data_IF_469818742147
#
_entry.id   IF_469818742147
#
_cell.length_a   1.000
_cell.length_b   1.000
_cell.length_c   1.000
_cell.angle_alpha   90.00
_cell.angle_beta   90.00
_cell.angle_gamma   90.00
#
_symmetry.space_group_name_H-M   'P 1'
#
loop_
_entity.id
_entity.type
_entity.pdbx_description
1 polymer ?
#
# COMPACT_ATOMS: atom_id res chain seq x y z
N UNK A 1 -2.94 5.85 -17.27
CA UNK A 1 -3.43 7.10 -16.74
C UNK A 1 -2.61 7.14 -15.56
N UNK A 2 -2.97 5.83 -14.68
CA UNK A 2 -2.71 5.86 -13.24
C UNK A 2 -1.06 6.06 -12.68
N UNK A 3 -0.39 5.64 -13.51
CA UNK A 3 1.31 5.12 -14.05
C UNK A 3 1.57 6.74 -14.25
N UNK A 4 0.86 7.85 -14.49
CA UNK A 4 1.50 9.09 -15.00
C UNK A 4 2.16 9.10 -14.32
N UNK A 5 3.89 10.14 -14.23
CA UNK A 5 4.19 10.60 -13.37
C UNK A 5 5.06 9.88 -12.23
N UNK A 6 4.80 8.62 -12.50
CA UNK A 6 5.34 7.20 -11.41
C UNK A 6 6.86 7.06 -11.44
N UNK A 7 7.78 6.82 -10.79
CA UNK A 7 8.59 6.08 -10.88
C UNK A 7 8.74 4.91 -10.29
N UNK A 8 9.28 3.87 -10.56
CA UNK A 8 9.55 2.70 -9.49
C UNK A 8 10.35 3.09 -8.02
N UNK A 9 9.14 2.64 -7.24
CA UNK A 9 9.39 2.82 -6.06
C UNK A 9 9.49 1.78 -5.18
N UNK A 10 9.98 1.57 -3.74
CA UNK A 10 10.03 0.94 -2.89
C UNK A 10 9.01 1.15 -1.51
N UNK A 11 8.31 0.59 -0.85
CA UNK A 11 7.76 0.11 0.23
C UNK A 11 7.49 -0.50 1.04
N UNK A 12 7.87 -0.59 2.34
CA UNK A 12 7.75 -1.69 3.38
C UNK A 12 6.47 -0.94 3.85
N UNK A 13 5.46 -2.33 3.45
CA UNK A 13 3.76 -2.73 4.22
C UNK A 13 3.32 -3.75 4.52
N UNK A 14 2.31 -3.71 4.30
CA UNK A 14 1.57 -5.26 4.84
C UNK A 14 0.39 -5.23 3.53
N UNK A 15 1.43 -5.71 2.77
CA UNK A 15 0.78 -5.74 1.13
C UNK A 15 0.33 -7.44 1.29
N UNK A 16 -1.00 -7.56 0.84
CA UNK A 16 -2.07 -8.28 0.65
C UNK A 16 -2.09 -8.71 -0.83
N UNK A 17 -1.63 -9.80 -1.25
CA UNK A 17 -1.15 -10.16 -2.37
C UNK A 17 -2.20 -11.90 -2.62
N UNK A 18 -1.75 -12.43 -3.82
CA UNK A 18 -2.75 -13.70 -4.01
C UNK A 18 -4.07 -13.51 -4.18
N UNK A 19 -4.63 -12.26 -4.82
CA UNK A 19 -6.02 -12.25 -4.97
C UNK A 19 -6.66 -12.73 -6.06
N UNK A 20 -7.64 -13.09 -5.69
CA UNK A 20 -8.44 -13.93 -6.52
C UNK A 20 -9.06 -13.45 -7.62
N UNK A 21 -8.65 -13.24 -8.74
CA UNK A 21 -9.58 -12.58 -9.68
C UNK A 21 -10.75 -13.64 -10.47
N UNK A 22 -11.90 -12.90 -10.78
CA UNK A 22 -12.82 -13.76 -11.56
C UNK A 22 -12.29 -14.00 -12.73
N UNK A 23 -12.93 -14.93 -13.76
CA UNK A 23 -12.54 -15.16 -14.81
C UNK A 23 -12.78 -14.62 -15.91
N UNK A 24 -13.89 -14.14 -15.56
CA UNK A 24 -15.20 -13.42 -16.42
C UNK A 24 -14.24 -11.82 -16.77
N UNK A 25 -13.51 -11.91 -15.59
CA UNK A 25 -12.54 -10.68 -15.70
C UNK A 25 -11.34 -10.42 -16.55
N UNK A 26 -11.12 -11.69 -17.47
CA UNK A 26 -9.90 -11.47 -17.57
C UNK A 26 -10.03 -10.47 -19.05
N UNK A 27 -8.53 -9.94 -19.43
CA UNK A 27 -8.82 -8.97 -20.18
C UNK A 27 -9.42 -7.70 -20.02
N UNK A 28 -10.42 -7.37 -18.68
CA UNK A 28 -10.72 -5.94 -18.27
C UNK A 28 -9.99 -5.97 -17.13
N UNK A 29 -9.18 -6.58 -16.37
CA UNK A 29 -7.84 -6.36 -15.60
C UNK A 29 -6.88 -5.93 -15.84
N UNK A 30 -6.65 -5.10 -15.33
CA UNK A 30 -4.76 -4.54 -15.57
C UNK A 30 -4.44 -4.14 -14.38
N UNK A 31 -3.16 -5.18 -14.38
CA UNK A 31 -2.13 -4.46 -13.09
C UNK A 31 -1.53 -3.63 -13.44
N UNK A 32 -1.30 -2.49 -12.03
CA UNK A 32 -0.66 -1.59 -11.71
C UNK A 32 0.08 -1.70 -11.10
N UNK A 33 0.53 -2.21 -10.14
CA UNK A 33 1.52 -2.82 -9.00
C UNK A 33 1.89 -3.92 -9.42
N UNK A 34 2.91 -4.57 -9.30
CA UNK A 34 3.13 -6.14 -9.28
C UNK A 34 4.20 -6.27 -8.43
N UNK A 35 4.92 -7.54 -7.52
CA UNK A 35 6.15 -7.83 -7.52
C UNK A 35 6.07 -9.29 -7.16
N UNK A 36 7.12 -9.94 -6.92
CA UNK A 36 7.31 -10.90 -6.38
C UNK A 36 7.75 -11.22 -5.17
N UNK A 37 6.61 -11.94 -4.06
CA UNK A 37 6.70 -12.04 -2.58
C UNK A 37 8.28 -12.51 -2.64
N UNK A 38 8.70 -12.41 -1.10
CA UNK A 38 9.86 -12.86 -0.82
C UNK A 38 9.50 -14.12 -0.08
N UNK A 39 10.27 -15.10 -0.62
CA UNK A 39 10.19 -16.55 0.14
C UNK A 39 10.48 -16.53 2.02
N UNK A 40 10.65 -15.55 2.50
CA UNK A 40 10.67 -15.60 3.90
C UNK A 40 8.81 -15.24 4.68
N UNK A 41 8.31 -14.26 3.54
CA UNK A 41 7.01 -14.54 3.90
C UNK A 41 6.38 -15.70 4.13
N UNK A 42 6.79 -17.07 3.53
CA UNK A 42 6.27 -17.78 4.08
C UNK A 42 6.75 -18.98 4.79
N UNK A 43 7.34 -18.21 5.94
CA UNK A 43 7.50 -18.93 6.99
C UNK A 43 6.86 -19.41 8.40
N UNK A 44 5.72 -18.90 8.06
CA UNK A 44 4.67 -18.89 8.86
C UNK A 44 3.65 -20.56 8.63
N UNK A 45 3.37 -21.10 9.24
CA UNK A 45 2.24 -21.89 9.04
C UNK A 45 1.33 -21.35 8.46
N UNK A 46 -0.10 -22.06 7.98
CA UNK A 46 -0.94 -22.04 6.96
C UNK A 46 -2.00 -21.50 7.98
N UNK A 47 -2.61 -20.31 7.54
CA UNK A 47 -3.86 -19.66 8.62
C UNK A 47 -4.15 -18.42 7.09
N UNK A 48 -5.69 -17.65 8.30
CA UNK A 48 -6.41 -16.59 7.25
C UNK A 48 -4.81 -15.96 7.03
N UNK A 49 -4.15 -15.67 7.62
CA UNK A 49 -3.28 -14.41 7.41
C UNK A 49 -2.16 -14.64 7.07
N UNK A 50 -1.67 -15.68 6.79
CA UNK A 50 -0.46 -16.68 6.98
C UNK A 50 0.29 -17.29 4.98
N UNK A 51 -1.02 -17.64 4.89
CA UNK A 51 -0.62 -18.52 3.39
C UNK A 51 -1.64 -19.86 3.61
N UNK A 52 -1.58 -20.85 2.53
CA UNK A 52 -2.12 -21.92 2.27
C UNK A 52 -1.64 -22.27 1.35
N UNK A 53 -1.44 -24.02 1.08
CA UNK A 53 -0.91 -24.69 -0.49
C UNK A 53 -0.77 -24.22 -1.67
N UNK A 54 -1.58 -23.68 -2.02
CA UNK A 54 -1.68 -22.65 -3.16
C UNK A 54 -0.82 -21.60 -3.18
N UNK A 55 -0.84 -20.26 -2.13
CA UNK A 55 0.03 -19.33 -1.97
C UNK A 55 1.68 -19.69 -2.07
N UNK A 56 1.52 -21.07 -1.45
CA UNK A 56 3.07 -21.11 -0.96
C UNK A 56 3.47 -21.79 -2.39
N UNK A 57 2.58 -22.12 -3.59
CA UNK A 57 3.03 -22.67 -4.75
C UNK A 57 3.39 -21.89 -5.67
N UNK A 58 2.23 -20.72 -5.70
CA UNK A 58 3.31 -19.63 -5.76
C UNK A 58 4.09 -18.82 -5.77
N UNK A 59 4.42 -18.67 -4.50
CA UNK A 59 5.73 -18.09 -4.07
C UNK A 59 6.93 -18.51 -4.84
N UNK A 60 6.94 -19.96 -4.35
CA UNK A 60 7.63 -20.93 -4.55
C UNK A 60 7.85 -21.16 -6.34
N UNK A 61 7.35 -20.98 -7.08
CA UNK A 61 7.28 -20.49 -8.19
C UNK A 61 7.78 -19.01 -8.51
N UNK A 62 7.87 -17.97 -7.92
CA UNK A 62 8.63 -16.67 -8.28
C UNK A 62 7.16 -15.90 -9.01
N UNK A 63 6.37 -16.48 -8.98
CA UNK A 63 5.14 -15.94 -9.83
C UNK A 63 4.74 -14.19 -9.36
N UNK A 64 4.99 -13.51 -10.12
CA UNK A 64 4.40 -11.65 -9.54
C UNK A 64 3.12 -11.94 -9.26
N UNK A 65 2.80 -11.15 -8.31
CA UNK A 65 1.19 -10.90 -7.48
C UNK A 65 0.83 -9.41 -7.65
N UNK A 66 -0.20 -9.30 -8.24
CA UNK A 66 -0.64 -7.74 -8.30
C UNK A 66 -1.21 -7.10 -6.99
N UNK A 67 -0.61 -6.21 -6.67
CA UNK A 67 -0.66 -5.59 -5.18
C UNK A 67 -1.97 -3.90 -5.88
N UNK A 68 -1.95 -3.56 -6.89
CA UNK A 68 -2.29 -2.55 -7.39
C UNK A 68 -3.07 -3.24 -8.62
N UNK A 69 -4.88 -2.62 -8.97
CA UNK A 69 -4.82 -3.07 -10.19
C UNK A 69 -6.35 -2.34 -10.41
N UNK A 70 -6.08 -1.80 -11.65
CA UNK A 70 -7.55 -1.16 -12.17
C UNK A 70 -8.54 -2.22 -13.10
N UNK A 71 -9.33 -1.82 -13.08
CA UNK A 71 -10.70 -2.62 -13.59
C UNK A 71 -12.00 -1.42 -14.60
N UNK A 72 -11.70 -2.35 -16.25
CA UNK A 72 -13.07 -1.79 -16.83
C UNK A 72 -14.11 -2.25 -16.45
N UNK A 73 -15.45 -2.19 -16.15
CA UNK A 73 -16.47 -2.79 -16.63
C UNK A 73 -17.04 -2.58 -17.58
N UNK A 74 -17.83 -3.35 -18.08
CA UNK A 74 -18.75 -3.29 -19.57
C UNK A 74 -19.74 -1.98 -19.46
N UNK A 75 -20.39 -1.50 -18.27
CA UNK A 75 -21.07 -0.37 -18.49
C UNK A 75 -19.95 0.93 -18.75
N UNK A 76 -18.84 0.51 -18.48
CA UNK A 76 -17.96 1.72 -18.74
C UNK A 76 -17.70 2.46 -16.79
N UNK A 77 -18.15 1.90 -16.31
CA UNK A 77 -17.84 2.12 -14.83
C UNK A 77 -15.77 1.70 -14.72
N UNK A 78 -15.53 2.34 -13.86
CA UNK A 78 -13.80 1.38 -13.61
C UNK A 78 -14.05 1.66 -11.96
N UNK A 79 -12.94 0.85 -11.65
CA UNK A 79 -12.82 0.08 -10.34
C UNK A 79 -11.40 0.31 -10.18
N UNK A 80 -10.54 0.43 -8.89
CA UNK A 80 -9.05 0.37 -8.80
C UNK A 80 -9.09 -0.16 -7.14
N UNK A 81 -7.92 -1.24 -7.27
CA UNK A 81 -7.42 -1.70 -6.16
C UNK A 81 -6.35 -1.52 -6.17
N UNK A 82 -6.23 -1.71 -4.63
CA UNK A 82 -4.71 -1.18 -4.11
C UNK A 82 -4.54 -1.43 -2.38
N UNK A 83 -3.67 -2.49 -2.21
CA UNK A 83 -3.43 -3.48 -1.03
C UNK A 83 -2.58 -2.74 0.14
N UNK A 84 -2.30 -1.65 -0.78
CA UNK A 84 -0.77 -1.45 0.41
C UNK A 84 -1.55 0.17 1.43
N UNK A 85 -0.99 0.49 2.48
CA UNK A 85 -1.45 1.78 3.05
C UNK A 85 -2.03 1.25 4.47
N UNK A 86 -1.52 0.16 4.88
CA UNK A 86 -0.99 -0.33 6.26
C UNK A 86 -0.21 0.80 6.89
N UNK A 87 0.92 0.59 6.16
CA UNK A 87 1.97 1.68 7.20
C UNK A 87 1.98 3.21 6.70
N UNK A 88 1.43 4.20 7.46
CA UNK A 88 0.94 5.26 7.15
C UNK A 88 2.05 6.11 6.83
N UNK A 89 3.53 5.79 7.24
CA UNK A 89 4.78 6.74 6.70
C UNK A 89 4.17 6.86 5.00
N UNK A 90 3.87 5.28 4.53
CA UNK A 90 4.29 5.32 3.24
C UNK A 90 3.62 6.64 2.44
N UNK A 91 2.72 7.28 3.20
CA UNK A 91 1.85 8.12 2.33
C UNK A 91 2.97 9.60 1.80
N UNK A 92 4.52 9.59 2.78
CA UNK A 92 5.15 9.90 2.47
C UNK A 92 6.18 10.06 0.89
N UNK A 93 6.14 8.62 0.47
CA UNK A 93 6.85 8.67 -0.65
C UNK A 93 5.95 9.05 -1.47
N UNK A 94 6.49 10.06 -2.85
CA UNK A 94 5.54 10.83 -3.75
C UNK A 94 4.65 9.77 -4.94
N UNK A 95 5.65 8.81 -4.64
CA UNK A 95 5.02 7.90 -6.14
C UNK A 95 4.12 6.60 -5.44
N UNK A 96 4.21 6.18 -4.42
CA UNK A 96 2.78 6.04 -3.67
C UNK A 96 1.73 6.62 -4.09
N UNK A 97 1.88 7.36 -3.24
CA UNK A 97 0.67 8.58 -3.45
C UNK A 97 0.25 9.17 -4.44
N UNK A 98 0.87 9.64 -5.41
CA UNK A 98 1.04 9.44 -7.00
C UNK A 98 -0.14 8.78 -7.67
N UNK A 99 0.30 7.34 -7.44
CA UNK A 99 -0.18 5.90 -7.84
C UNK A 99 -1.53 5.88 -7.24
N UNK A 100 -2.12 6.49 -6.00
CA UNK A 100 -3.37 6.42 -5.34
C UNK A 100 -3.99 7.73 -6.10
N UNK A 101 -3.69 9.09 -5.92
CA UNK A 101 -4.25 10.07 -6.40
C UNK A 101 -4.60 10.15 -8.06
N UNK A 102 -3.73 9.52 -8.96
CA UNK A 102 -4.16 9.45 -10.15
C UNK A 102 -5.07 8.18 -10.43
N UNK A 103 -5.24 7.55 -9.61
CA UNK A 103 -6.26 6.38 -9.65
C UNK A 103 -7.70 6.69 -9.09
N UNK A 104 -7.51 7.82 -8.31
CA UNK A 104 -9.17 8.38 -7.87
C UNK A 104 -9.36 9.27 -8.96
N UNK A 105 -8.57 10.17 -9.73
CA UNK A 105 -9.03 10.80 -10.66
C UNK A 105 -9.74 10.05 -11.89
N UNK A 106 -9.21 8.87 -12.24
CA UNK A 106 -9.31 7.94 -12.99
C UNK A 106 -10.26 7.32 -13.22
N UNK A 107 -10.74 6.97 -11.78
CA UNK A 107 -12.00 6.09 -11.44
C UNK A 107 -12.93 6.66 -11.24
N UNK A 108 -13.14 8.33 -10.70
CA UNK A 108 -13.57 9.28 -11.18
C UNK A 108 -14.13 9.37 -12.89
N UNK A 109 -12.97 9.06 -13.81
CA UNK A 109 -13.27 9.43 -15.23
C UNK A 109 -13.10 11.15 -15.20
N UNK A 110 -12.02 11.94 -14.37
CA UNK A 110 -11.53 13.35 -14.76
C UNK A 110 -10.00 13.30 -15.39
N UNK A 111 -9.48 13.83 -16.04
CA UNK A 111 -8.70 13.89 -16.45
C UNK A 111 -7.54 13.83 -15.57
N UNK A 112 -6.17 12.80 -15.61
CA UNK A 112 -4.90 12.67 -14.72
C UNK A 112 -3.91 13.07 -15.34
N UNK A 113 -3.51 14.49 -15.01
CA UNK A 113 -2.27 15.43 -15.59
C UNK A 113 -1.05 14.56 -16.15
N UNK A 114 -0.33 15.11 -17.20
CA UNK A 114 0.50 14.88 -17.86
C UNK A 114 1.57 13.70 -16.96
N UNK A 115 1.89 14.38 -15.89
CA UNK A 115 2.70 14.18 -14.97
C UNK A 115 2.31 13.62 -13.65
N UNK A 116 1.49 12.99 -13.60
CA UNK A 116 0.68 12.73 -12.24
C UNK A 116 0.05 14.08 -11.39
N UNK A 117 -0.73 13.75 -11.08
CA UNK A 117 -1.41 14.66 -9.56
C UNK A 117 -0.35 14.81 -8.94
N UNK A 118 -0.13 16.48 -8.85
CA UNK A 118 1.06 17.39 -8.01
C UNK A 118 0.61 16.97 -6.28
N UNK A 119 1.38 16.67 -5.40
CA UNK A 119 0.97 16.74 -4.00
C UNK A 119 2.26 16.69 -3.43
N UNK A 120 2.37 17.50 -2.42
CA UNK A 120 3.57 17.81 -1.56
C UNK A 120 2.46 17.09 -0.13
N UNK A 121 3.27 16.43 0.85
CA UNK A 121 3.26 16.36 2.08
C UNK A 121 4.89 16.93 3.13
N UNK A 122 4.59 17.22 4.20
CA UNK A 122 5.38 17.38 4.92
C UNK A 122 5.68 16.42 6.23
N UNK A 123 6.68 15.99 6.95
CA UNK A 123 6.53 15.28 8.07
C UNK A 123 5.70 15.61 9.02
N UNK A 124 5.59 16.64 9.30
CA UNK A 124 4.55 17.24 10.26
C UNK A 124 3.31 16.89 9.62
N UNK A 125 2.62 16.82 8.29
CA UNK A 125 1.91 16.46 8.02
C UNK A 125 1.26 14.54 8.04
N UNK A 126 2.64 14.18 7.78
CA UNK A 126 2.69 12.84 8.23
C UNK A 126 2.26 12.27 9.66
N UNK A 127 2.49 13.17 10.69
CA UNK A 127 2.10 12.86 11.88
C UNK A 127 0.85 13.86 12.48
N UNK A 128 0.59 14.58 11.89
CA UNK A 128 -0.38 15.43 12.56
C UNK A 128 -1.97 14.13 12.51
N UNK A 129 -2.56 13.95 13.70
CA UNK A 129 -3.60 13.40 13.81
C UNK A 129 -3.16 11.80 14.02
N UNK A 130 -2.03 11.79 14.00
CA UNK A 130 -1.71 10.17 14.34
C UNK A 130 -1.62 10.27 15.85
N UNK A 131 -2.72 8.67 16.52
CA UNK A 131 -3.37 8.52 17.45
C UNK A 131 -1.80 8.48 18.46
N UNK A 132 -1.74 8.73 19.32
CA UNK A 132 -0.44 8.71 20.48
C UNK A 132 -0.96 6.89 20.93
N UNK A 133 0.44 6.13 20.79
CA UNK A 133 -0.04 4.54 20.79
C UNK A 133 -0.43 4.80 22.60
N UNK A 134 -1.30 3.94 22.77
CA UNK A 134 -2.02 3.59 24.10
C UNK A 134 -0.87 2.62 24.53
N UNK A 135 -0.29 3.38 25.43
CA UNK A 135 0.46 2.70 25.77
C UNK A 135 1.56 2.65 26.59
N UNK A 136 2.54 3.79 26.91
CA UNK A 136 3.78 4.32 26.68
C UNK A 136 3.18 5.16 27.63
N UNK A 137 3.08 4.80 29.61
CA UNK A 137 3.00 5.90 30.55
C UNK A 137 4.15 6.59 30.09
N UNK A 138 4.31 7.94 30.16
CA UNK A 138 5.64 9.29 30.60
C UNK A 138 6.09 8.40 31.50
N UNK A 139 7.96 7.87 31.25
CA UNK A 139 8.84 7.57 32.03
C UNK A 139 8.48 8.55 33.12
N UNK A 140 8.49 8.59 34.48
CA UNK A 140 8.76 9.38 35.97
C UNK A 140 9.36 10.43 35.46
N UNK A 141 9.39 11.52 35.17
CA UNK A 141 10.52 12.85 35.51
C UNK A 141 11.45 12.15 36.41
N UNK A 142 12.26 12.09 36.81
CA UNK A 142 13.48 11.44 37.50
C UNK A 142 13.83 13.06 38.17
N UNK A 143 13.31 12.89 39.43
CA UNK A 143 13.64 13.67 40.55
C UNK A 143 15.03 13.86 40.58
N UNK A 144 15.27 15.44 40.34
CA UNK A 144 17.14 16.38 40.35
C UNK A 144 16.83 16.20 41.96
N UNK A 145 17.05 15.29 42.58
CA UNK A 145 17.76 16.06 44.41
C UNK A 145 18.31 17.38 44.21
N UNK A 146 17.46 18.08 44.50
CA UNK A 146 18.28 19.35 45.33
C UNK A 146 18.94 18.86 46.59
N UNK A 147 20.16 18.77 46.45
CA UNK A 147 20.68 18.61 47.50
C UNK A 147 20.75 20.47 48.03
N UNK A 148 20.39 20.37 49.33
CA UNK A 148 20.73 21.86 50.17
C UNK A 148 21.67 21.53 50.91
N UNK A 149 22.75 22.55 50.60
CA UNK A 149 23.72 22.69 52.37
C UNK A 149 23.14 22.61 53.59
#
# INVERSE_FOLDING_TARGET
>A
PITRGVKPFKANDEWYFHMRFRDDNKGKLIPILSDVPPKETMKRGDGAHSGNPDVRKAVAADEAQHVAWAYRREDGGRGFGFTGGHNHLNWGNDDFRTTVLNAILWVAKAKVPKNGVPSKVTKEDLYANLDGKRGKKPAPKSATGSKKK
#
